data_IF_690327541363
#
_entry.id   IF_690327541363
#
_cell.length_a   1.000
_cell.length_b   1.000
_cell.length_c   1.000
_cell.angle_alpha   90.00
_cell.angle_beta   90.00
_cell.angle_gamma   90.00
#
_symmetry.space_group_name_H-M   'P 1'
#
loop_
_entity.id
_entity.type
_entity.pdbx_description
1 polymer ?
#
# COMPACT_ATOMS: atom_id res chain seq x y z
N UNK A 1 2.76 -10.21 -33.52
CA UNK A 1 1.41 -9.70 -33.08
C UNK A 1 1.36 -9.34 -31.84
N UNK A 2 0.76 -8.17 -31.44
CA UNK A 2 0.31 -7.88 -30.06
C UNK A 2 0.08 -8.56 -29.33
N UNK A 3 0.19 -9.33 -27.93
CA UNK A 3 -0.42 -10.11 -26.93
C UNK A 3 -1.74 -9.92 -26.84
N UNK A 4 -2.29 -8.93 -26.79
CA UNK A 4 -3.98 -8.88 -26.73
C UNK A 4 -4.79 -9.19 -27.91
N UNK A 5 -3.85 -9.29 -29.05
CA UNK A 5 -4.34 -9.39 -30.57
C UNK A 5 -4.35 -11.58 -30.24
N UNK A 6 -3.41 -11.53 -29.72
CA UNK A 6 -3.15 -13.08 -29.60
C UNK A 6 -4.57 -13.49 -28.80
N UNK A 7 -4.47 -13.11 -28.18
CA UNK A 7 -5.12 -13.24 -26.41
C UNK A 7 -7.05 -13.07 -27.17
N UNK A 8 -7.42 -12.27 -27.82
CA UNK A 8 -8.74 -12.12 -28.62
C UNK A 8 -8.61 -13.11 -29.57
N UNK A 9 -7.80 -13.31 -30.62
CA UNK A 9 -7.71 -14.78 -31.27
C UNK A 9 -8.27 -15.58 -30.52
N UNK A 10 -7.69 -16.23 -29.67
CA UNK A 10 -7.73 -17.07 -29.02
C UNK A 10 -9.09 -16.77 -28.13
N UNK A 11 -10.07 -16.18 -27.68
CA UNK A 11 -11.20 -15.90 -27.42
C UNK A 11 -12.08 -16.49 -28.10
N UNK A 12 -12.36 -15.81 -29.32
CA UNK A 12 -12.39 -16.14 -30.97
C UNK A 12 -12.57 -17.08 -31.05
N UNK A 13 -11.66 -17.61 -31.34
CA UNK A 13 -11.42 -19.24 -31.78
C UNK A 13 -12.05 -20.44 -31.15
N UNK A 14 -12.08 -20.56 -29.69
CA UNK A 14 -12.97 -20.79 -28.67
C UNK A 14 -14.36 -20.64 -28.76
N UNK A 15 -14.98 -19.60 -29.39
CA UNK A 15 -16.68 -19.17 -29.89
C UNK A 15 -17.11 -18.42 -28.15
N UNK A 16 -16.10 -17.63 -27.19
CA UNK A 16 -16.52 -17.16 -26.50
C UNK A 16 -16.45 -15.75 -26.64
N UNK A 17 -17.38 -15.20 -25.97
CA UNK A 17 -17.63 -13.67 -25.60
C UNK A 17 -16.52 -13.18 -24.18
N UNK A 18 -16.18 -11.86 -24.59
CA UNK A 18 -15.34 -11.67 -23.57
C UNK A 18 -16.14 -11.49 -21.95
N UNK A 19 -17.21 -11.49 -21.59
CA UNK A 19 -18.20 -12.00 -20.79
C UNK A 19 -18.04 -13.19 -20.38
N UNK A 20 -18.05 -13.97 -20.84
CA UNK A 20 -18.24 -15.65 -20.73
C UNK A 20 -16.72 -16.15 -20.57
N UNK A 21 -15.78 -15.66 -21.46
CA UNK A 21 -14.00 -15.43 -21.09
C UNK A 21 -13.40 -15.07 -19.41
N UNK A 22 -14.21 -13.96 -19.06
CA UNK A 22 -13.91 -13.32 -18.16
C UNK A 22 -14.64 -13.93 -16.80
N UNK A 23 -15.65 -14.38 -16.88
CA UNK A 23 -16.60 -15.37 -16.14
C UNK A 23 -15.37 -16.96 -15.81
N UNK A 24 -14.97 -17.64 -16.76
CA UNK A 24 -13.98 -18.52 -16.43
C UNK A 24 -12.62 -18.46 -15.87
N UNK A 25 -11.91 -16.81 -16.27
CA UNK A 25 -10.98 -16.44 -15.77
C UNK A 25 -11.31 -16.27 -13.78
N UNK A 26 -12.24 -15.96 -13.35
CA UNK A 26 -13.02 -15.42 -12.46
C UNK A 26 -12.73 -14.15 -12.52
N UNK A 27 -12.74 -12.97 -13.39
CA UNK A 27 -12.38 -11.23 -13.87
C UNK A 27 -13.43 -11.03 -14.36
N UNK A 28 -13.27 -9.52 -14.19
CA UNK A 28 -14.38 -8.53 -14.84
C UNK A 28 -14.15 -8.80 -16.13
N UNK A 29 -15.25 -8.30 -16.76
CA UNK A 29 -15.23 -8.42 -18.24
C UNK A 29 -14.19 -6.98 -18.93
N UNK A 30 -13.81 -6.41 -17.50
CA UNK A 30 -13.01 -5.08 -17.83
C UNK A 30 -11.90 -5.17 -17.95
N UNK A 31 -11.31 -6.72 -17.10
CA UNK A 31 -10.33 -6.89 -17.16
C UNK A 31 -9.36 -7.53 -18.64
N UNK A 32 -10.76 -8.38 -19.23
CA UNK A 32 -10.36 -9.11 -20.10
C UNK A 32 -10.48 -7.88 -21.27
N UNK A 33 -11.43 -6.98 -21.60
CA UNK A 33 -10.84 -6.27 -22.35
C UNK A 33 -9.78 -4.81 -22.40
N UNK A 34 -9.48 -4.67 -21.18
CA UNK A 34 -7.69 -4.08 -20.75
C UNK A 34 -7.00 -5.00 -21.70
N UNK A 35 -6.79 -6.08 -21.21
CA UNK A 35 -6.17 -7.03 -21.71
C UNK A 35 -6.06 -7.17 -23.51
N UNK A 36 -7.15 -7.31 -23.82
CA UNK A 36 -7.21 -7.47 -25.44
C UNK A 36 -6.73 -5.73 -26.13
N UNK A 37 -7.52 -5.25 -25.09
CA UNK A 37 -6.64 -3.79 -25.96
C UNK A 37 -5.55 -3.20 -25.47
N UNK A 38 -4.09 -4.16 -25.18
CA UNK A 38 -2.96 -3.97 -24.82
C UNK A 38 -2.89 -3.21 -24.05
N UNK A 39 -3.58 -2.22 -23.33
CA UNK A 39 -3.41 -1.53 -21.73
C UNK A 39 -3.33 -2.46 -20.22
N UNK A 40 -3.53 -3.58 -20.43
CA UNK A 40 -2.35 -4.21 -19.55
C UNK A 40 -2.12 -5.21 -19.57
N UNK A 41 -1.83 -6.57 -18.64
CA UNK A 41 -1.42 -7.97 -18.52
C UNK A 41 -2.60 -8.92 -17.55
N UNK A 42 -2.98 -9.99 -17.73
CA UNK A 42 -3.45 -10.65 -16.98
C UNK A 42 -2.04 -11.12 -15.70
N UNK A 43 -2.84 -11.41 -14.36
CA UNK A 43 -1.62 -12.05 -13.31
C UNK A 43 -1.12 -13.27 -14.39
N UNK A 44 -0.21 -13.45 -13.52
CA UNK A 44 0.94 -15.10 -13.82
C UNK A 44 0.13 -15.93 -13.79
N UNK A 45 -1.13 -16.00 -12.88
CA UNK A 45 -2.04 -17.08 -12.40
C UNK A 45 -3.17 -17.45 -13.68
N UNK A 46 -3.16 -16.02 -14.02
CA UNK A 46 -4.46 -16.41 -15.29
C UNK A 46 -4.06 -16.58 -16.42
N UNK A 47 -2.52 -16.50 -17.12
CA UNK A 47 -1.60 -16.46 -17.72
C UNK A 47 -1.37 -18.16 -17.94
N UNK A 48 -1.30 -18.75 -16.76
CA UNK A 48 -0.51 -20.20 -16.57
C UNK A 48 -2.25 -20.91 -17.16
N UNK A 49 -3.29 -20.66 -15.89
CA UNK A 49 -4.59 -21.12 -16.51
C UNK A 49 -4.98 -21.10 -17.56
N UNK A 50 -4.74 -19.76 -18.74
CA UNK A 50 -5.31 -20.05 -19.86
C UNK A 50 -3.96 -20.80 -21.13
N UNK A 51 -3.02 -20.88 -20.38
CA UNK A 51 -1.91 -21.82 -21.32
C UNK A 51 -2.53 -23.27 -21.17
N UNK A 52 -2.87 -24.00 -19.95
CA UNK A 52 -3.65 -25.14 -19.81
C UNK A 52 -4.32 -25.54 -19.98
N UNK A 53 -5.66 -24.41 -19.90
CA UNK A 53 -7.21 -24.83 -20.76
C UNK A 53 -7.45 -24.58 -22.45
N UNK A 54 -6.39 -23.95 -22.83
CA UNK A 54 -6.58 -23.80 -24.39
C UNK A 54 -5.09 -24.68 -25.30
N UNK A 55 -4.59 -25.07 -24.21
CA UNK A 55 -3.53 -25.43 -25.20
C UNK A 55 -2.70 -24.95 -25.75
N UNK A 56 -1.99 -23.58 -24.95
CA UNK A 56 -1.03 -22.79 -25.58
C UNK A 56 0.16 -22.63 -25.00
N UNK A 57 1.41 -22.58 -25.87
CA UNK A 57 2.43 -21.91 -24.56
C UNK A 57 2.54 -20.84 -24.20
N UNK A 58 2.85 -19.91 -23.18
CA UNK A 58 3.41 -18.54 -23.26
C UNK A 58 4.25 -17.82 -24.58
N UNK A 59 5.28 -18.80 -25.10
CA UNK A 59 5.25 -18.24 -26.05
C UNK A 59 4.52 -18.00 -27.47
N UNK A 60 3.49 -18.62 -27.31
CA UNK A 60 2.03 -18.67 -28.38
C UNK A 60 1.12 -17.79 -27.88
N UNK A 61 1.36 -17.19 -26.91
CA UNK A 61 0.42 -15.85 -26.31
C UNK A 61 1.53 -14.60 -26.63
N UNK A 62 2.52 -14.78 -26.72
CA UNK A 62 3.72 -13.59 -27.19
C UNK A 62 4.29 -14.08 -28.18
N UNK A 63 3.49 -13.79 -29.71
CA UNK A 63 4.52 -14.08 -30.21
C UNK A 63 5.56 -12.60 -30.78
N UNK A 64 7.04 -12.44 -30.53
CA UNK A 64 8.08 -12.12 -30.78
C UNK A 64 7.66 -11.22 -32.05
N UNK A 65 7.21 -10.06 -31.61
CA UNK A 65 7.61 -8.66 -32.68
C UNK A 65 9.10 -9.15 -32.85
N UNK A 66 9.95 -9.15 -33.76
CA UNK A 66 11.34 -9.68 -33.89
C UNK A 66 12.04 -9.81 -32.72
N UNK A 67 12.54 -11.17 -32.63
CA UNK A 67 13.52 -11.48 -31.74
C UNK A 67 14.73 -11.08 -32.08
N UNK A 68 15.03 -9.98 -31.79
CA UNK A 68 16.32 -9.40 -32.20
C UNK A 68 16.66 -10.55 -31.32
N UNK A 69 18.31 -11.01 -31.56
CA UNK A 69 19.03 -11.93 -30.49
C UNK A 69 19.30 -10.76 -29.61
N UNK A 70 18.96 -10.98 -28.14
CA UNK A 70 19.46 -10.42 -27.28
C UNK A 70 20.92 -10.17 -27.67
N UNK A 71 21.75 -9.74 -28.07
CA UNK A 71 23.25 -9.41 -27.90
C UNK A 71 22.72 -8.66 -26.63
N UNK A 72 23.36 -9.59 -25.68
CA UNK A 72 24.38 -8.95 -24.69
C UNK A 72 25.46 -8.28 -25.73
N UNK A 73 25.48 -6.93 -26.17
CA UNK A 73 26.08 -5.79 -25.97
C UNK A 73 27.00 -5.93 -24.62
N UNK A 74 27.75 -6.42 -24.51
CA UNK A 74 28.69 -6.33 -23.12
C UNK A 74 28.78 -4.87 -23.14
N UNK A 75 27.58 -4.58 -22.71
CA UNK A 75 27.32 -2.29 -22.62
C UNK A 75 28.82 -2.87 -21.76
N UNK A 76 29.92 -1.89 -22.24
CA UNK A 76 31.08 -1.39 -21.39
C UNK A 76 30.90 -0.65 -19.91
N UNK A 77 31.82 -1.93 -18.81
CA UNK A 77 31.68 -1.17 -17.52
C UNK A 77 31.18 -0.37 -17.27
N UNK A 78 29.76 0.32 -17.15
CA UNK A 78 29.35 1.64 -16.96
C UNK A 78 30.18 2.31 -15.71
N UNK A 79 30.97 3.31 -16.00
CA UNK A 79 32.17 3.99 -15.35
C UNK A 79 30.75 4.51 -13.90
N UNK A 80 31.47 3.82 -12.74
CA UNK A 80 31.03 4.01 -11.31
C UNK A 80 29.95 5.18 -11.13
N UNK A 81 30.49 6.33 -11.61
CA UNK A 81 30.03 7.83 -11.52
C UNK A 81 28.58 7.77 -12.42
N UNK A 82 28.63 7.18 -13.78
CA UNK A 82 27.41 7.15 -14.59
C UNK A 82 26.50 6.08 -13.92
N UNK A 83 26.72 4.89 -13.60
CA UNK A 83 25.85 4.02 -12.67
C UNK A 83 25.01 5.15 -11.90
N UNK A 84 25.75 5.58 -11.14
CA UNK A 84 25.52 6.46 -9.50
C UNK A 84 24.05 7.56 -9.92
N UNK A 85 24.97 8.15 -11.11
CA UNK A 85 24.27 9.83 -11.37
C UNK A 85 22.63 9.09 -11.97
N UNK A 86 22.60 7.72 -12.61
CA UNK A 86 21.44 7.35 -13.60
C UNK A 86 21.06 6.67 -12.57
N UNK A 87 21.01 6.21 -11.19
CA UNK A 87 20.82 5.72 -10.20
C UNK A 87 19.89 6.92 -9.07
N UNK A 88 20.29 8.22 -9.44
CA UNK A 88 20.36 9.29 -8.39
C UNK A 88 19.15 9.84 -9.50
N UNK A 89 19.23 9.86 -10.60
CA UNK A 89 18.49 10.35 -11.61
C UNK A 89 16.73 9.87 -11.84
N UNK A 90 17.01 8.45 -11.10
CA UNK A 90 15.59 7.65 -11.21
C UNK A 90 14.75 7.75 -10.39
N UNK A 91 15.45 7.74 -8.68
CA UNK A 91 14.40 8.21 -7.57
C UNK A 91 13.19 8.79 -7.51
N UNK A 92 12.17 8.76 -7.78
CA UNK A 92 11.07 9.88 -7.46
C UNK A 92 11.28 11.58 -6.73
N UNK A 93 11.13 12.58 -6.72
CA UNK A 93 11.22 13.94 -6.68
C UNK A 93 11.33 13.66 -4.97
N UNK A 94 10.44 12.99 -4.43
CA UNK A 94 10.13 12.91 -3.10
C UNK A 94 11.53 11.94 -2.41
N UNK A 95 11.66 10.53 -3.30
CA UNK A 95 12.97 9.80 -2.64
C UNK A 95 14.19 10.79 -2.87
N UNK A 96 14.26 12.20 -3.89
CA UNK A 96 15.69 12.58 -4.17
C UNK A 96 16.11 13.47 -2.99
N UNK A 97 14.84 14.08 -2.31
CA UNK A 97 15.23 14.99 -1.24
C UNK A 97 15.97 13.88 -0.32
N UNK A 98 14.85 12.60 0.23
CA UNK A 98 15.16 11.65 1.40
C UNK A 98 16.41 11.29 1.22
N UNK A 99 17.13 10.69 -0.41
CA UNK A 99 18.44 10.44 -0.61
C UNK A 99 19.58 11.40 -0.13
N UNK A 100 19.10 12.92 -0.86
CA UNK A 100 20.34 13.95 -0.39
C UNK A 100 20.30 14.03 1.14
N UNK A 101 19.35 13.96 2.09
CA UNK A 101 19.42 13.87 3.30
C UNK A 101 19.98 12.97 3.92
N UNK A 102 19.78 12.06 3.33
CA UNK A 102 20.66 10.79 4.20
C UNK A 102 22.18 10.30 3.55
N UNK A 103 22.51 11.17 2.19
CA UNK A 103 23.87 11.07 1.69
C UNK A 103 24.51 12.21 2.79
N UNK A 104 23.87 13.83 2.78
CA UNK A 104 24.05 14.69 3.41
C UNK A 104 25.07 13.86 5.07
N UNK A 105 23.80 13.48 5.64
CA UNK A 105 24.16 12.50 7.10
C UNK A 105 24.92 11.94 7.10
N UNK A 106 25.48 11.10 6.04
CA UNK A 106 26.56 10.41 6.11
C UNK A 106 27.64 11.13 5.89
N UNK A 107 27.68 12.02 4.87
CA UNK A 107 28.47 12.39 4.88
C UNK A 107 29.54 13.46 6.01
N UNK A 108 28.53 14.26 7.04
CA UNK A 108 28.52 14.87 7.94
C UNK A 108 29.31 14.02 9.33
N UNK A 109 28.40 12.74 9.51
CA UNK A 109 28.88 11.80 10.22
C UNK A 109 30.75 10.93 9.87
N UNK A 110 30.54 11.29 8.56
CA UNK A 110 32.27 11.12 8.21
C UNK A 110 33.18 12.03 8.50
N UNK A 111 32.85 12.98 7.86
CA UNK A 111 33.48 14.29 8.32
C UNK A 111 34.09 14.39 9.86
N UNK A 112 32.57 14.19 10.30
CA UNK A 112 32.96 14.47 12.21
C UNK A 112 34.08 13.13 12.28
N UNK A 113 33.49 11.85 12.45
CA UNK A 113 34.34 11.07 13.00
C UNK A 113 36.05 10.88 12.57
N UNK A 114 36.32 11.68 11.44
CA UNK A 114 37.56 12.14 10.86
C UNK A 114 37.99 13.22 11.73
N UNK A 115 36.95 14.00 12.26
CA UNK A 115 37.61 15.11 13.34
C UNK A 115 37.75 14.44 14.49
N UNK A 116 37.16 13.38 14.87
CA UNK A 116 37.15 12.69 15.89
C UNK A 116 38.91 11.97 16.37
N UNK A 117 39.36 10.84 14.88
CA UNK A 117 40.21 10.35 14.98
C UNK A 117 41.92 11.47 15.65
N UNK A 118 41.82 13.01 15.74
CA UNK A 118 42.74 13.44 16.24
C UNK A 118 42.29 13.76 17.75
N UNK A 119 41.26 13.39 18.55
CA UNK A 119 40.91 13.38 19.67
C UNK A 119 41.56 12.76 20.31
N UNK A 120 41.85 12.77 21.97
CA UNK A 120 41.50 11.83 23.18
C UNK A 120 40.26 10.47 22.97
N UNK A 121 40.41 9.71 23.71
CA UNK A 121 39.51 8.32 23.52
C UNK A 121 38.12 8.47 24.24
N UNK A 122 38.50 9.57 25.50
CA UNK A 122 36.71 9.92 26.25
C UNK A 122 36.37 10.84 25.01
N UNK A 123 37.16 12.06 24.38
CA UNK A 123 36.44 12.88 23.40
C UNK A 123 36.12 12.18 22.52
N UNK A 124 36.96 10.56 21.63
CA UNK A 124 35.98 10.44 20.57
C UNK A 124 34.56 9.69 21.20
N UNK A 125 34.64 9.32 22.37
CA UNK A 125 33.63 8.12 22.62
C UNK A 125 32.58 9.29 22.46
N UNK A 126 32.58 10.75 23.43
CA UNK A 126 31.39 11.43 23.63
C UNK A 126 30.95 11.98 22.63
N UNK A 127 31.94 12.23 21.11
CA UNK A 127 31.56 12.62 20.09
C UNK A 127 30.61 11.65 19.10
N UNK A 128 30.83 10.28 19.78
CA UNK A 128 29.89 9.20 18.74
C UNK A 128 28.82 9.13 19.45
N UNK A 129 28.22 9.82 20.93
CA UNK A 129 26.97 9.55 20.79
C UNK A 129 26.50 10.80 20.23
N UNK A 130 27.13 12.02 20.85
CA UNK A 130 26.71 13.30 20.19
C UNK A 130 26.41 13.22 18.35
N UNK A 131 27.06 12.48 17.89
CA UNK A 131 26.71 12.48 16.16
C UNK A 131 25.67 11.23 16.10
N UNK A 132 25.75 10.60 17.28
CA UNK A 132 24.29 9.50 17.06
C UNK A 132 23.13 9.74 17.17
N UNK A 133 23.23 11.24 18.25
CA UNK A 133 21.66 11.65 18.37
C UNK A 133 21.41 12.96 17.53
N UNK A 134 22.33 13.20 16.48
CA UNK A 134 22.04 13.95 15.37
C UNK A 134 21.40 13.51 14.52
N UNK A 135 22.39 12.24 14.02
CA UNK A 135 21.53 11.06 12.64
C UNK A 135 20.05 10.58 13.12
N UNK A 136 20.03 10.16 14.59
CA UNK A 136 18.88 9.72 14.51
C UNK A 136 17.63 11.02 14.61
N UNK A 137 17.42 11.82 15.16
CA UNK A 137 17.52 13.27 14.96
C UNK A 137 16.70 13.87 13.68
N UNK A 138 17.61 14.14 12.61
CA UNK A 138 17.54 13.92 11.38
C UNK A 138 16.79 12.91 10.57
N UNK A 139 16.81 11.65 10.94
CA UNK A 139 16.58 10.21 10.29
C UNK A 139 14.74 10.38 10.83
N UNK A 140 14.22 10.71 12.05
CA UNK A 140 13.01 11.18 12.44
C UNK A 140 12.64 12.21 12.04
N UNK A 141 12.96 13.28 11.82
CA UNK A 141 12.72 14.38 10.83
C UNK A 141 11.90 14.43 9.42
N UNK A 142 12.72 13.53 8.87
CA UNK A 142 12.42 12.64 7.74
C UNK A 142 11.67 11.97 7.91
N UNK A 143 11.64 10.59 8.36
CA UNK A 143 10.60 9.41 8.55
C UNK A 143 8.97 10.20 9.23
N UNK A 144 9.23 11.20 9.88
CA UNK A 144 7.87 11.20 10.89
C UNK A 144 7.37 9.68 11.06
N UNK A 145 8.63 8.48 11.91
CA UNK A 145 8.01 7.75 11.77
C UNK A 145 7.70 7.10 13.22
N UNK A 146 7.95 8.45 14.48
CA UNK A 146 7.97 8.14 15.64
C UNK A 146 8.94 6.83 16.48
N UNK A 147 9.91 6.48 15.31
CA UNK A 147 10.79 5.21 15.71
C UNK A 147 11.98 5.71 16.20
N UNK A 148 12.62 6.80 15.42
CA UNK A 148 14.18 6.95 15.39
C UNK A 148 14.14 8.32 16.91
N UNK A 149 13.14 8.94 17.19
CA UNK A 149 13.26 9.76 18.51
C UNK A 149 13.66 8.84 19.68
N UNK A 150 13.49 7.49 19.57
CA UNK A 150 13.83 6.32 20.90
C UNK A 150 15.39 6.65 21.18
N UNK A 151 15.99 6.80 20.01
CA UNK A 151 16.88 5.92 19.80
C UNK A 151 18.19 7.37 20.02
N UNK A 152 17.13 8.64 19.74
CA UNK A 152 17.98 9.96 20.36
C UNK A 152 17.93 9.36 21.94
N UNK A 153 17.04 9.31 22.63
CA UNK A 153 17.15 9.00 24.07
C UNK A 153 17.99 7.87 24.54
N UNK A 154 18.47 7.03 24.03
CA UNK A 154 19.30 5.95 23.68
C UNK A 154 20.94 6.33 23.86
N UNK A 155 21.07 7.07 22.72
CA UNK A 155 22.16 7.86 22.56
C UNK A 155 22.60 8.81 23.53
N UNK A 156 21.33 9.33 23.96
CA UNK A 156 21.84 9.78 25.55
C UNK A 156 22.24 9.62 26.74
N UNK A 157 21.65 8.63 26.74
CA UNK A 157 22.46 7.62 27.76
C UNK A 157 23.61 6.99 27.45
N UNK A 158 23.55 6.51 26.31
CA UNK A 158 25.31 6.21 26.27
C UNK A 158 26.39 7.73 26.43
N UNK A 159 25.54 9.29 26.18
CA UNK A 159 26.27 9.95 26.46
C UNK A 159 26.85 9.91 27.62
N UNK A 160 25.78 10.06 28.29
CA UNK A 160 25.76 10.62 29.63
C UNK A 160 27.14 9.08 30.24
N UNK A 161 26.89 7.81 29.88
CA UNK A 161 27.65 6.94 30.24
C UNK A 161 28.67 7.07 29.75
N UNK A 162 29.53 7.77 28.69
CA UNK A 162 30.48 8.55 28.32
C UNK A 162 31.31 9.68 29.10
N UNK A 163 30.26 10.39 29.73
CA UNK A 163 30.73 11.60 30.71
C UNK A 163 31.12 10.84 31.66
N UNK A 164 30.28 10.08 32.05
CA UNK A 164 31.41 9.03 33.69
C UNK A 164 32.25 8.16 33.43
N UNK A 165 33.07 8.44 32.71
CA UNK A 165 33.73 7.34 31.62
C UNK A 165 33.56 6.01 32.22
N UNK A 166 32.60 5.30 31.85
CA UNK A 166 32.20 4.01 31.99
C UNK A 166 32.48 3.46 30.68
N UNK A 167 33.21 2.30 30.76
CA UNK A 167 33.52 1.52 29.39
C UNK A 167 32.67 1.14 28.61
N UNK A 168 33.09 1.21 27.36
CA UNK A 168 31.93 1.20 25.99
C UNK A 168 31.08 0.30 26.02
N UNK A 169 31.35 -1.14 26.85
CA UNK A 169 30.44 -2.13 26.76
C UNK A 169 29.02 -1.71 27.38
N UNK A 170 29.15 -1.13 28.30
CA UNK A 170 28.48 -0.14 29.52
C UNK A 170 27.38 0.93 28.70
N UNK A 171 28.54 1.64 27.89
CA UNK A 171 27.38 2.54 27.13
C UNK A 171 26.31 2.22 26.31
N UNK A 172 27.17 0.92 25.59
CA UNK A 172 26.42 0.30 24.38
C UNK A 172 25.10 -0.24 24.76
N UNK A 173 25.08 -0.77 26.31
CA UNK A 173 24.56 -1.62 26.70
C UNK A 173 23.15 -0.94 27.38
N UNK A 174 23.16 -0.15 27.65
CA UNK A 174 22.67 1.32 28.25
C UNK A 174 21.96 2.03 27.06
N UNK A 175 22.63 2.45 26.07
CA UNK A 175 22.05 2.72 24.66
C UNK A 175 20.71 1.65 24.21
N UNK A 176 20.81 0.56 23.92
CA UNK A 176 19.95 -0.57 23.99
C UNK A 176 18.98 -0.75 24.85
N UNK A 177 19.10 -0.67 25.99
CA UNK A 177 18.29 -1.05 27.05
C UNK A 177 16.87 0.55 27.30
N UNK A 178 17.77 1.57 27.03
CA UNK A 178 17.21 3.15 27.10
C UNK A 178 16.11 2.74 25.87
N UNK A 179 16.34 2.43 24.94
CA UNK A 179 15.84 2.41 23.73
C UNK A 179 14.49 2.06 23.62
N UNK A 180 15.07 0.38 23.83
CA UNK A 180 13.89 -0.34 24.05
C UNK A 180 12.98 -0.39 25.08
N UNK A 181 13.50 0.25 26.82
CA UNK A 181 12.22 0.62 27.44
C UNK A 181 11.39 1.52 26.70
N UNK A 182 12.18 2.84 26.11
CA UNK A 182 11.86 3.74 25.27
C UNK A 182 10.21 3.38 24.50
N UNK A 183 10.62 2.15 23.12
CA UNK A 183 9.53 1.90 22.93
C UNK A 183 8.70 1.20 23.28
N UNK A 184 8.95 0.35 24.34
CA UNK A 184 7.67 -0.77 25.12
C UNK A 184 7.19 0.25 25.86
N UNK A 185 7.58 1.68 26.52
CA UNK A 185 6.43 2.56 27.22
C UNK A 185 5.24 3.32 25.91
N UNK A 186 5.99 3.53 24.89
CA UNK A 186 5.22 3.92 24.26
C UNK A 186 3.95 2.91 23.50
N UNK A 187 4.04 2.17 23.20
CA UNK A 187 3.02 1.30 23.45
C UNK A 187 1.27 1.59 23.74
N UNK A 188 1.31 1.49 25.31
CA UNK A 188 0.32 2.33 25.52
C UNK A 188 -0.36 3.42 25.39
N UNK A 189 0.74 4.23 24.63
CA UNK A 189 0.43 5.63 24.69
C UNK A 189 -0.42 5.36 23.12
N UNK A 190 0.44 4.95 22.28
CA UNK A 190 -0.40 4.31 20.54
C UNK A 190 -1.64 4.47 21.16
N UNK A 191 -1.36 2.91 21.73
CA UNK A 191 -2.67 2.27 21.98
C UNK A 191 -3.89 3.13 22.35
N UNK A 192 -3.68 4.20 23.08
CA UNK A 192 -4.85 4.61 23.54
C UNK A 192 -4.93 6.20 22.67
N UNK A 193 -4.28 6.80 22.03
CA UNK A 193 -4.49 7.46 21.14
C UNK A 193 -5.18 6.83 19.57
N UNK A 194 -4.77 5.26 19.28
CA UNK A 194 -5.89 4.52 18.46
C UNK A 194 -6.33 4.12 18.45
N UNK A 195 -7.09 4.03 19.71
CA UNK A 195 -8.98 3.94 19.51
C UNK A 195 -9.64 5.29 19.26
N UNK A 196 -9.73 4.42 17.72
CA UNK A 196 -10.79 4.52 16.45
C UNK A 196 -12.06 4.22 17.43
N UNK A 197 -12.75 5.63 17.92
CA UNK A 197 -13.89 5.35 17.29
C UNK A 197 -14.53 5.44 16.26
N UNK A 198 -14.53 4.48 15.15
CA UNK A 198 -14.68 3.38 13.94
C UNK A 198 -16.29 4.36 14.41
N UNK A 199 -16.39 5.33 14.15
CA UNK A 199 -17.81 5.84 14.17
C UNK A 199 -19.08 4.86 13.05
N UNK A 200 -19.69 4.01 13.07
CA UNK A 200 -20.46 3.32 11.99
C UNK A 200 -20.75 4.54 11.20
N UNK A 201 -20.64 4.42 9.70
CA UNK A 201 -20.40 5.68 8.90
C UNK A 201 -22.24 6.06 8.42
N UNK A 202 -23.09 5.87 9.22
CA UNK A 202 -24.68 6.53 9.45
C UNK A 202 -25.49 4.93 8.39
N UNK A 203 -24.89 4.16 8.15
CA UNK A 203 -25.49 2.61 7.81
C UNK A 203 -26.70 2.51 8.99
N UNK A 204 -25.97 2.14 10.19
CA UNK A 204 -27.17 1.58 11.37
C UNK A 204 -28.29 2.46 11.71
N UNK A 205 -27.88 3.94 11.56
CA UNK A 205 -28.87 4.57 12.00
C UNK A 205 -30.13 4.51 11.10
N UNK A 206 -30.00 4.02 9.90
CA UNK A 206 -31.49 3.92 9.20
C UNK A 206 -32.11 2.56 8.89
N UNK A 207 -31.24 1.35 9.87
CA UNK A 207 -32.00 0.46 10.34
C UNK A 207 -33.03 0.45 11.40
N UNK A 208 -33.95 -0.22 10.74
CA UNK A 208 -34.91 -0.26 12.11
C UNK A 208 -36.21 0.72 11.60
N UNK A 209 -36.00 1.80 10.88
CA UNK A 209 -36.67 2.96 10.68
C UNK A 209 -38.01 2.33 9.26
N UNK A 210 -39.18 3.60 9.77
CA UNK A 210 -39.75 3.79 8.44
C UNK A 210 -39.01 4.39 7.59
N UNK A 211 -39.62 4.12 6.62
CA UNK A 211 -39.12 4.58 4.50
C UNK A 211 -40.22 4.51 4.00
N UNK A 212 -40.04 5.47 2.88
CA UNK A 212 -41.19 5.90 1.85
C UNK A 212 -40.75 5.42 0.51
N UNK A 213 -41.29 4.56 -0.06
CA UNK A 213 -40.75 4.28 -1.68
C UNK A 213 -40.57 4.92 -2.33
N UNK A 214 -39.83 5.56 -3.21
CA UNK A 214 -39.72 6.77 -3.97
C UNK A 214 -39.57 6.13 -5.32
N UNK A 215 -39.16 4.90 -5.60
CA UNK A 215 -38.53 4.15 -6.74
C UNK A 215 -39.61 2.99 -7.05
N UNK A 216 -40.04 1.95 -7.43
CA UNK A 216 -41.07 0.88 -7.25
C UNK A 216 -39.88 -0.04 -7.19
N UNK A 217 -40.00 -0.92 -5.87
CA UNK A 217 -38.83 -2.12 -6.13
C UNK A 217 -39.85 -3.16 -6.15
N UNK A 218 -38.61 -3.80 -7.34
CA UNK A 218 -38.96 -5.26 -7.91
C UNK A 218 -37.84 -6.06 -7.89
N UNK A 219 -37.41 -6.87 -7.32
CA UNK A 219 -35.98 -7.49 -7.21
C UNK A 219 -35.58 -8.70 -8.36
N UNK A 220 -36.69 -8.43 -9.29
CA UNK A 220 -36.11 -8.52 -10.85
C UNK A 220 -35.86 -7.87 -11.51
N UNK A 221 -36.19 -6.60 -11.42
CA UNK A 221 -35.36 -5.10 -12.00
C UNK A 221 -34.06 -4.48 -11.59
N UNK A 222 -33.27 -3.92 -12.06
CA UNK A 222 -32.63 -3.23 -11.30
C UNK A 222 -32.38 -1.79 -10.80
N UNK A 223 -33.70 -1.49 -10.58
CA UNK A 223 -34.59 -0.22 -10.04
C UNK A 223 -34.75 -0.39 -8.41
N UNK A 224 -35.22 0.69 -7.98
CA UNK A 224 -35.69 0.60 -6.66
C UNK A 224 -35.52 1.10 -5.57
N UNK A 225 -35.90 2.45 -5.03
CA UNK A 225 -35.55 3.03 -4.14
C UNK A 225 -36.59 3.75 -2.91
N UNK A 226 -36.24 4.04 -1.87
CA UNK A 226 -36.72 4.72 -0.41
C UNK A 226 -35.64 5.85 0.22
N UNK A 227 -36.91 6.50 0.51
CA UNK A 227 -36.15 7.44 1.14
C UNK A 227 -36.72 7.47 2.70
N UNK A 228 -35.50 7.40 3.57
CA UNK A 228 -35.35 7.58 4.99
C UNK A 228 -34.18 8.38 5.74
N UNK A 229 -34.80 9.50 6.52
CA UNK A 229 -33.88 10.25 7.41
C UNK A 229 -33.36 11.32 6.51
N UNK A 230 -33.72 11.79 5.65
CA UNK A 230 -33.52 12.80 4.73
C UNK A 230 -32.87 12.24 3.48
N UNK A 231 -32.67 11.32 2.96
CA UNK A 231 -31.61 10.71 2.48
C UNK A 231 -32.16 9.53 1.21
N UNK A 232 -32.24 9.58 0.35
CA UNK A 232 -32.89 8.06 -0.54
C UNK A 232 -31.72 7.06 -0.39
N UNK A 233 -32.03 6.06 -0.80
CA UNK A 233 -30.85 5.22 -0.47
C UNK A 233 -31.94 3.78 -1.45
N UNK A 234 -30.97 2.70 -2.08
CA UNK A 234 -30.80 2.17 -2.90
C UNK A 234 -31.84 0.60 -2.50
N UNK A 235 -33.01 0.18 -2.93
CA UNK A 235 -33.78 -0.52 -1.79
C UNK A 235 -34.06 -2.01 -2.87
N UNK A 236 -34.25 -3.36 -1.94
CA UNK A 236 -34.58 -4.30 -2.67
C UNK A 236 -36.01 -4.46 -1.49
N UNK A 237 -36.54 -5.35 -1.73
CA UNK A 237 -37.32 -6.57 -0.58
C UNK A 237 -37.18 -7.58 -0.36
N UNK A 238 -37.65 -7.49 1.29
CA UNK A 238 -36.62 -8.80 1.77
C UNK A 238 -37.61 -9.79 1.60
N UNK A 239 -38.64 -9.62 1.56
CA UNK A 239 -39.80 -10.84 1.15
C UNK A 239 -39.78 -11.14 -0.40
N UNK A 240 -39.45 -10.09 -1.23
CA UNK A 240 -39.22 -10.41 -2.52
C UNK A 240 -40.83 -10.17 -3.25
N UNK A 241 -41.35 -9.49 -2.71
CA UNK A 241 -42.58 -8.71 -2.97
C UNK A 241 -42.48 -7.54 -3.91
N UNK A 242 -43.25 -7.07 -4.88
CA UNK A 242 -43.02 -6.11 -5.29
C UNK A 242 -43.85 -4.73 -4.45
N UNK A 243 -43.43 -3.78 -4.48
CA UNK A 243 -43.51 -2.30 -3.49
C UNK A 243 -43.64 -1.33 -4.33
N UNK A 244 -45.17 -0.80 -4.83
CA UNK A 244 -45.05 0.23 -5.52
C UNK A 244 -44.42 1.92 -4.89
N UNK A 245 -44.29 2.55 -5.80
CA UNK A 245 -43.81 3.66 -5.26
C UNK A 245 -45.36 4.70 -4.44
N UNK A 246 -44.64 5.16 -3.43
CA UNK A 246 -45.58 5.28 -1.96
C UNK A 246 -45.57 4.20 -0.62
N UNK A 247 -45.32 3.28 -0.70
CA UNK A 247 -45.70 2.66 -0.26
C UNK A 247 -45.15 2.36 1.19
N UNK A 248 -45.32 2.60 2.85
CA UNK A 248 -44.75 2.85 3.61
C UNK A 248 -43.51 0.88 3.77
N UNK A 249 -42.72 0.94 4.19
CA UNK A 249 -41.80 0.48 4.60
C UNK A 249 -40.81 0.13 5.60
N UNK A 250 -40.02 -1.10 6.26
CA UNK A 250 -39.56 -0.70 7.24
C UNK A 250 -38.15 -0.95 6.48
N UNK A 251 -36.95 -0.46 7.40
CA UNK A 251 -35.50 -1.26 7.05
C UNK A 251 -35.47 -2.29 7.89
N UNK A 252 -35.11 -3.44 7.31
CA UNK A 252 -34.83 -4.55 8.45
C UNK A 252 -32.97 -5.33 7.98
N UNK A 253 -32.27 -4.75 7.35
CA UNK A 253 -31.11 -5.13 7.14
C UNK A 253 -30.40 -4.31 5.78
N UNK A 254 -29.04 -4.21 5.69
CA UNK A 254 -28.20 -3.55 4.76
C UNK A 254 -27.19 -4.61 4.19
N UNK A 255 -27.29 -4.47 2.75
CA UNK A 255 -26.33 -5.53 2.23
C UNK A 255 -25.06 -4.41 1.31
N UNK A 256 -24.15 -4.15 1.97
CA UNK A 256 -23.28 -3.20 0.74
C UNK A 256 -24.30 -1.70 0.85
N UNK A 257 -24.85 -1.14 -0.35
CA UNK A 257 -25.44 0.11 -0.68
C UNK A 257 -26.93 -0.21 -0.44
N UNK A 258 -27.39 -1.45 -0.50
CA UNK A 258 -28.92 -1.06 -0.54
C UNK A 258 -29.23 -1.79 1.22
N UNK A 259 -30.35 -1.25 1.07
CA UNK A 259 -31.28 -1.59 2.01
C UNK A 259 -32.66 -2.44 1.74
N UNK A 260 -32.50 -3.44 2.58
CA UNK A 260 -33.63 -4.81 2.55
C UNK A 260 -34.78 -3.89 3.28
N UNK A 261 -35.97 -4.24 2.87
CA UNK A 261 -37.01 -3.32 3.23
C UNK A 261 -38.55 -4.34 3.08
N UNK A 262 -39.14 -4.22 4.11
CA UNK A 262 -40.34 -4.91 4.17
C UNK A 262 -42.08 -3.79 4.61
N UNK A 263 -42.73 -4.66 3.91
CA UNK A 263 -43.69 -3.78 3.89
C UNK A 263 -44.70 -3.58 5.66
N UNK A 264 -44.76 -2.17 5.72
CA UNK A 264 -45.21 -2.08 7.08
C UNK A 264 -46.88 -2.80 6.86
#
# INVERSE_FOLDING_TARGET
MAFGEQLQLLRRRSGLTQEQFAEELRVSRQAVSKWESGKGYPEVEKLLYICQRYDVTLNDLFEQGDNEPISREISPAVPLKASVAAFVSNLSPRNKWLSAGILLGVALLAGFMGLCLKGGKAEMEMIVWIAAMVVFGVVEAVTVGLVSIWFVLGSAAGLIAAICEAPIWLQVLLFFIVSIAALIATRPLVRKMMDKNIVPTNADAVLGKEARVTEAIDNTVPSGAVYVDGKTWSARSESGETLPEGTLVRTVRMEGVKLFVERL
#
